data_IF_853933187725
#
_entry.id   IF_853933187725
#
_cell.length_a   1.000
_cell.length_b   1.000
_cell.length_c   1.000
_cell.angle_alpha   90.00
_cell.angle_beta   90.00
_cell.angle_gamma   90.00
#
_symmetry.space_group_name_H-M   'P 1'
#
loop_
_entity.id
_entity.type
_entity.pdbx_description
1 polymer ?
#
# COMPACT_ATOMS: atom_id res chain seq x y z
N UNK A 1 -16.44 -1.77 -28.05
CA UNK A 1 -15.74 -2.27 -27.27
C UNK A 1 -15.54 -1.88 -26.04
N UNK A 2 -16.82 -1.44 -25.06
CA UNK A 2 -16.91 -0.29 -23.93
C UNK A 2 -17.03 -1.53 -22.93
N UNK A 3 -15.70 -1.07 -21.98
CA UNK A 3 -16.37 -1.52 -20.70
C UNK A 3 -15.22 -1.08 -19.80
N UNK A 4 -15.86 -0.21 -18.29
CA UNK A 4 -14.91 0.01 -17.39
C UNK A 4 -13.36 -0.27 -17.20
N UNK A 5 -12.69 0.09 -16.59
CA UNK A 5 -11.12 -0.36 -16.15
C UNK A 5 -10.96 -0.06 -15.12
N UNK A 6 -10.05 -0.86 -14.23
CA UNK A 6 -9.51 -0.13 -12.75
C UNK A 6 -8.15 -0.34 -12.98
N UNK A 7 -7.27 0.86 -12.79
CA UNK A 7 -5.84 0.55 -13.03
C UNK A 7 -5.72 0.11 -11.41
N UNK A 8 -4.76 -1.10 -11.75
CA UNK A 8 -4.11 -1.56 -10.25
C UNK A 8 -2.95 -1.96 -10.52
N UNK A 9 -2.09 -0.72 -9.75
CA UNK A 9 -1.19 -0.36 -9.74
C UNK A 9 -0.63 -0.80 -8.79
N UNK A 10 0.37 -1.83 -7.78
CA UNK A 10 0.93 -1.24 -6.40
C UNK A 10 2.02 -2.10 -6.17
N UNK A 11 2.85 -1.70 -5.10
CA UNK A 11 4.05 -2.30 -4.42
C UNK A 11 3.58 -2.82 -3.13
N UNK A 12 3.45 -4.22 -2.91
CA UNK A 12 3.14 -4.41 -1.45
C UNK A 12 4.62 -5.17 -1.01
N UNK A 13 4.84 -5.24 1.04
CA UNK A 13 5.46 -6.05 1.07
C UNK A 13 5.08 -6.68 2.16
N UNK A 14 4.84 -8.33 2.31
CA UNK A 14 4.06 -8.93 2.62
C UNK A 14 5.37 -9.86 3.53
N UNK A 15 5.11 -9.99 4.35
CA UNK A 15 6.00 -11.26 5.50
C UNK A 15 6.60 -12.42 5.23
N UNK A 16 7.19 -13.19 4.58
CA UNK A 16 7.66 -14.36 3.83
C UNK A 16 6.76 -15.47 4.08
N UNK A 17 6.82 -15.84 5.31
CA UNK A 17 5.55 -16.67 6.05
C UNK A 17 4.23 -16.33 5.02
N UNK A 18 4.11 -15.30 4.60
CA UNK A 18 2.52 -15.29 4.00
C UNK A 18 2.82 -14.85 2.58
N UNK A 19 4.09 -14.73 2.09
CA UNK A 19 3.94 -14.68 0.60
C UNK A 19 3.52 -15.75 0.04
N UNK A 20 3.43 -16.78 0.24
CA UNK A 20 2.32 -18.01 -1.13
C UNK A 20 0.65 -17.62 -0.77
N UNK A 21 0.26 -17.15 0.35
CA UNK A 21 -1.09 -16.59 0.63
C UNK A 21 -1.40 -15.95 -0.28
N UNK A 22 -0.37 -14.31 -0.25
CA UNK A 22 -0.44 -13.09 -0.96
C UNK A 22 -0.63 -13.81 -2.57
N UNK A 23 0.52 -14.63 -3.09
CA UNK A 23 0.77 -15.10 -4.32
C UNK A 23 -0.77 -15.86 -4.99
N UNK A 24 -1.10 -16.75 -4.29
CA UNK A 24 -2.69 -17.30 -4.69
C UNK A 24 -3.52 -16.70 -4.52
N UNK A 25 -3.71 -15.74 -3.60
CA UNK A 25 -4.77 -14.52 -3.10
C UNK A 25 -5.05 -13.75 -4.99
N UNK A 26 -3.64 -13.41 -5.20
CA UNK A 26 -3.25 -12.57 -5.95
C UNK A 26 -3.57 -13.16 -7.47
N UNK A 27 -3.36 -13.92 -7.88
CA UNK A 27 -3.14 -14.98 -8.86
C UNK A 27 -5.19 -15.24 -9.25
N UNK A 28 -5.43 -15.69 -8.15
CA UNK A 28 -7.26 -16.18 -8.17
C UNK A 28 -7.62 -14.67 -8.80
N UNK A 29 -7.67 -13.77 -7.58
CA UNK A 29 -8.29 -12.63 -7.52
C UNK A 29 -8.33 -11.30 -8.30
N UNK A 30 -7.04 -11.10 -9.05
CA UNK A 30 -6.30 -10.01 -9.74
C UNK A 30 -6.02 -10.43 -11.17
N UNK A 31 -4.85 -11.90 -11.23
CA UNK A 31 -4.22 -12.13 -12.27
C UNK A 31 -3.94 -11.68 -13.22
N UNK A 32 -3.22 -9.98 -12.98
CA UNK A 32 -2.16 -9.37 -13.67
C UNK A 32 -1.07 -10.40 -13.64
N UNK A 33 -0.29 -9.97 -14.79
CA UNK A 33 1.13 -10.80 -14.97
C UNK A 33 1.94 -9.68 -15.77
N UNK A 34 3.32 -9.11 -15.99
CA UNK A 34 3.97 -9.97 -14.90
C UNK A 34 3.85 -9.75 -13.37
N UNK A 35 4.06 -10.39 -13.03
CA UNK A 35 4.35 -9.49 -11.33
C UNK A 35 6.09 -9.74 -10.96
N UNK A 36 6.46 -8.44 -10.13
CA UNK A 36 7.65 -8.53 -9.78
C UNK A 36 7.60 -9.46 -8.35
N UNK A 37 8.95 -10.06 -8.29
CA UNK A 37 9.12 -10.53 -7.09
C UNK A 37 10.77 -9.72 -6.50
N UNK A 38 10.51 -9.27 -5.22
CA UNK A 38 11.70 -9.04 -4.86
C UNK A 38 11.80 -9.32 -2.98
N UNK A 39 12.90 -9.98 -2.46
CA UNK A 39 13.07 -10.12 -0.91
C UNK A 39 13.33 -8.75 -0.84
N UNK A 40 12.97 -8.43 0.49
CA UNK A 40 13.22 -6.98 0.95
C UNK A 40 13.23 -7.09 2.55
N UNK A 41 14.09 -6.23 3.16
CA UNK A 41 14.85 -6.38 4.48
C UNK A 41 15.30 -5.47 5.21
N UNK A 42 14.80 -4.66 6.35
CA UNK A 42 15.34 -3.57 6.88
C UNK A 42 17.06 -3.65 6.99
N UNK A 43 17.46 -2.86 6.43
CA UNK A 43 19.74 -2.91 6.65
C UNK A 43 19.75 -2.67 7.70
N UNK A 44 19.12 -1.37 8.32
CA UNK A 44 19.75 -1.26 9.58
C UNK A 44 18.45 -1.00 10.92
N UNK A 45 18.64 -2.28 11.29
CA UNK A 45 17.92 -2.49 12.84
C UNK A 45 17.45 -1.17 13.74
N UNK A 46 18.70 -0.29 13.82
CA UNK A 46 18.75 0.95 14.90
C UNK A 46 17.92 1.80 14.22
N UNK A 47 17.65 2.15 12.55
CA UNK A 47 16.88 2.71 12.17
C UNK A 47 15.05 2.82 11.80
N UNK A 48 14.52 3.73 11.70
CA UNK A 48 13.17 3.44 11.77
C UNK A 48 12.73 4.50 11.12
N UNK A 49 11.83 3.81 9.98
CA UNK A 49 11.10 4.74 8.83
C UNK A 49 9.58 4.68 9.64
N UNK A 50 8.85 5.91 10.43
CA UNK A 50 7.44 5.96 11.41
C UNK A 50 6.70 5.71 10.68
N UNK A 51 6.61 6.36 9.15
CA UNK A 51 5.53 6.38 8.10
C UNK A 51 5.49 5.01 7.76
N UNK A 52 6.40 3.95 7.49
CA UNK A 52 6.93 3.10 6.61
C UNK A 52 7.29 2.05 7.63
N UNK A 53 6.76 1.40 8.61
CA UNK A 53 7.53 0.85 9.70
C UNK A 53 7.84 -0.81 9.15
N UNK A 54 8.28 -1.68 9.36
CA UNK A 54 9.08 -3.00 9.16
C UNK A 54 9.66 -3.32 10.22
N UNK A 55 9.36 -4.65 10.73
CA UNK A 55 10.52 -5.30 11.61
C UNK A 55 11.62 -5.96 10.84
N UNK A 56 12.44 -5.02 11.39
CA UNK A 56 14.20 -5.84 10.85
C UNK A 56 14.54 -6.84 11.18
N UNK A 57 13.45 -7.76 12.03
CA UNK A 57 13.50 -9.55 12.48
C UNK A 57 13.22 -10.32 11.31
N UNK A 58 12.11 -9.63 10.32
CA UNK A 58 10.90 -10.00 9.32
C UNK A 58 11.79 -10.03 7.93
N UNK A 59 12.16 -11.01 6.89
CA UNK A 59 12.11 -10.92 5.63
C UNK A 59 10.69 -11.09 4.92
N UNK A 60 10.69 -10.27 4.11
CA UNK A 60 9.78 -9.23 3.27
C UNK A 60 9.66 -10.14 1.90
N UNK A 61 8.45 -10.34 1.21
CA UNK A 61 8.57 -10.23 -0.26
C UNK A 61 7.75 -9.16 -0.67
N UNK A 62 8.96 -8.33 -1.61
CA UNK A 62 7.86 -6.68 -2.25
C UNK A 62 7.40 -7.81 -3.71
N UNK A 63 5.74 -7.77 -4.23
CA UNK A 63 5.18 -7.99 -4.91
C UNK A 63 4.60 -6.62 -5.63
N UNK A 64 5.38 -6.33 -6.81
CA UNK A 64 5.38 -5.12 -7.88
C UNK A 64 4.55 -5.71 -8.80
N UNK A 65 3.46 -5.13 -9.19
CA UNK A 65 2.16 -5.34 -10.28
C UNK A 65 1.62 -4.04 -10.70
N UNK A 66 1.52 -3.98 -12.24
CA UNK A 66 1.04 -2.83 -13.08
C UNK A 66 0.19 -2.89 -14.06
N UNK A 67 -0.93 -3.17 -14.19
CA UNK A 67 -2.20 -3.30 -15.32
C UNK A 67 -3.33 -2.22 -15.04
N UNK A 68 -4.13 -2.75 -16.04
CA UNK A 68 -6.02 -2.49 -15.77
C UNK A 68 -6.46 -3.99 -16.00
N UNK A 69 -7.81 -3.75 -15.04
CA UNK A 69 -8.53 -4.86 -14.58
C UNK A 69 -9.27 -4.78 -15.33
N UNK A 70 -10.45 -4.92 -16.45
CA UNK A 70 -11.67 -5.02 -16.69
C UNK A 70 -12.42 -5.11 -15.97
N UNK A 71 -13.60 -4.58 -15.85
CA UNK A 71 -14.23 -4.46 -14.93
C UNK A 71 -15.64 -3.94 -14.73
N UNK A 72 -17.35 -4.29 -14.00
CA UNK A 72 -18.24 -3.64 -13.84
C UNK A 72 -18.11 -3.36 -12.20
N UNK A 73 -17.44 -3.65 -11.73
CA UNK A 73 -17.65 -3.17 -9.93
C UNK A 73 -16.94 -1.80 -10.25
N UNK A 74 -17.38 -1.24 -8.80
CA UNK A 74 -17.12 0.06 -8.57
C UNK A 74 -16.07 0.26 -8.56
N UNK A 75 -15.70 1.78 -8.17
CA UNK A 75 -14.14 2.28 -8.03
C UNK A 75 -13.52 1.63 -7.59
N UNK A 76 -12.43 1.39 -7.45
CA UNK A 76 -11.26 0.39 -6.62
C UNK A 76 -11.61 -0.66 -6.00
N UNK A 77 -12.85 -1.60 -6.42
CA UNK A 77 -12.89 -2.60 -5.95
C UNK A 77 -11.61 -3.44 -5.47
N UNK A 78 -10.50 -3.64 -6.74
CA UNK A 78 -9.75 -4.38 -6.85
C UNK A 78 -8.35 -3.90 -6.08
N UNK A 79 -8.36 -2.73 -5.89
CA UNK A 79 -7.50 -1.98 -4.82
C UNK A 79 -7.60 -2.38 -3.55
N UNK A 80 -9.07 -1.76 -3.27
CA UNK A 80 -9.54 -2.00 -1.80
C UNK A 80 -9.41 -3.77 -1.37
N UNK A 81 -9.76 -4.62 -2.44
CA UNK A 81 -9.46 -6.26 -1.70
C UNK A 81 -7.79 -6.44 -1.99
N UNK A 82 -6.79 -5.85 -2.57
CA UNK A 82 -5.47 -5.92 -2.77
C UNK A 82 -5.40 -5.31 -1.27
N UNK A 83 -5.45 -4.25 -0.78
CA UNK A 83 -5.48 -3.39 0.09
C UNK A 83 -5.65 -4.25 1.63
N UNK A 84 -7.27 -4.69 1.71
CA UNK A 84 -8.03 -5.60 2.72
C UNK A 84 -6.68 -6.82 3.02
N UNK A 85 -6.27 -7.67 1.63
CA UNK A 85 -5.36 -8.80 2.04
C UNK A 85 -4.24 -8.20 2.51
N UNK A 86 -3.45 -7.34 1.84
CA UNK A 86 -2.08 -6.69 2.47
C UNK A 86 -2.43 -6.32 3.73
N UNK A 87 -2.81 -5.58 4.52
CA UNK A 87 -3.55 -5.62 5.89
C UNK A 87 -4.05 -7.05 6.85
N UNK A 88 -4.59 -7.82 5.95
CA UNK A 88 -4.88 -9.20 6.96
C UNK A 88 -3.70 -10.26 6.80
N UNK A 89 -2.35 -9.95 5.95
CA UNK A 89 -1.40 -10.70 6.03
C UNK A 89 -0.24 -9.53 6.81
N UNK A 90 -0.91 -8.72 7.79
CA UNK A 90 0.46 -7.93 8.52
C UNK A 90 1.68 -7.28 7.27
N UNK A 91 1.03 -6.97 5.96
CA UNK A 91 1.62 -6.40 4.83
C UNK A 91 2.01 -5.16 4.93
N UNK A 92 2.81 -4.56 4.00
CA UNK A 92 2.89 -3.06 3.75
C UNK A 92 2.45 -2.90 2.53
N UNK A 93 1.78 -1.60 1.87
CA UNK A 93 1.63 -0.75 0.82
C UNK A 93 2.14 0.42 0.60
N UNK A 94 2.92 0.64 -0.77
CA UNK A 94 3.56 1.50 -0.91
C UNK A 94 2.55 2.89 -1.39
N UNK A 95 3.11 4.12 -1.01
CA UNK A 95 1.83 5.20 -1.23
C UNK A 95 2.18 6.28 -2.40
N UNK A 96 2.46 5.40 -3.32
CA UNK A 96 2.87 6.16 -5.01
C UNK A 96 1.82 5.86 -6.07
N UNK A 97 0.72 4.67 -5.42
CA UNK A 97 -0.52 4.76 -6.02
C UNK A 97 -1.92 5.17 -5.60
N UNK A 98 -2.62 5.09 -6.20
CA UNK A 98 -4.35 4.71 -5.79
C UNK A 98 -3.94 4.08 -4.61
N UNK A 99 -4.87 4.32 -3.74
CA UNK A 99 -5.31 3.83 -1.82
C UNK A 99 -6.29 4.62 -1.55
N UNK A 100 -6.94 3.51 -1.24
CA UNK A 100 -8.76 3.95 -0.59
C UNK A 100 -9.23 2.92 0.42
N UNK A 101 -8.03 3.35 1.48
CA UNK A 101 -7.75 3.46 2.69
C UNK A 101 -9.12 4.79 3.30
N UNK A 102 -9.59 4.29 4.37
CA UNK A 102 -10.66 5.28 5.13
C UNK A 102 -9.14 6.32 5.88
N UNK A 103 -9.81 7.77 6.64
CA UNK A 103 -8.74 8.31 7.09
C UNK A 103 -8.13 7.39 8.20
N UNK A 104 -9.22 7.01 9.00
CA UNK A 104 -9.12 6.15 9.95
C UNK A 104 -7.76 4.68 9.69
N UNK A 105 -8.51 4.11 8.77
CA UNK A 105 -7.05 3.20 8.68
C UNK A 105 -5.96 3.38 8.06
N UNK A 106 -5.96 4.45 7.29
CA UNK A 106 -4.79 5.28 6.55
C UNK A 106 -3.99 5.45 7.75
N UNK A 107 -4.26 5.99 8.70
CA UNK A 107 -3.01 7.07 10.11
C UNK A 107 -3.12 5.50 10.77
N UNK A 108 -3.76 4.49 11.39
CA UNK A 108 -3.26 3.51 11.88
C UNK A 108 -2.15 2.54 11.32
N UNK A 109 -1.99 2.69 10.14
CA UNK A 109 -1.16 2.13 9.30
C UNK A 109 0.01 2.88 9.08
N UNK A 110 0.17 4.89 9.12
CA UNK A 110 1.63 5.20 8.48
C UNK A 110 1.75 6.57 9.88
N UNK A 111 1.67 6.22 10.97
CA UNK A 111 1.81 6.75 12.25
C UNK A 111 1.51 8.17 12.13
N UNK A 112 0.08 8.63 12.59
CA UNK A 112 -0.15 10.16 12.19
C UNK A 112 0.69 10.63 13.79
N UNK A 113 1.24 10.07 14.66
CA UNK A 113 1.55 10.88 15.87
C UNK A 113 2.91 11.60 15.42
N UNK A 114 3.48 10.79 14.73
CA UNK A 114 5.10 11.23 13.76
C UNK A 114 4.68 12.17 13.11
N UNK A 115 3.68 11.75 11.99
CA UNK A 115 3.45 12.70 10.78
C UNK A 115 2.95 14.19 11.34
N UNK A 116 2.01 14.28 12.26
CA UNK A 116 1.41 15.66 13.00
C UNK A 116 2.75 16.35 13.54
N UNK A 117 3.91 15.51 14.17
CA UNK A 117 4.44 16.31 14.68
C UNK A 117 5.71 17.25 14.25
N UNK A 118 5.78 16.22 12.73
CA UNK A 118 6.56 16.97 11.34
C UNK A 118 5.44 17.86 10.96
N UNK A 119 4.60 17.35 10.62
CA UNK A 119 3.95 18.76 9.80
C UNK A 119 3.64 20.22 10.74
N UNK A 120 3.50 19.97 11.93
CA UNK A 120 3.79 21.11 13.15
C UNK A 120 4.62 22.21 12.59
N UNK A 121 6.08 21.64 12.65
CA UNK A 121 7.35 21.78 12.31
C UNK A 121 7.58 22.59 11.07
N UNK A 122 7.31 21.91 10.17
CA UNK A 122 7.51 21.78 9.26
C UNK A 122 6.73 22.95 7.82
N UNK A 123 5.46 22.92 8.18
CA UNK A 123 4.17 23.53 7.86
C UNK A 123 2.98 23.78 8.78
N UNK A 124 3.47 24.58 9.73
CA UNK A 124 2.79 25.17 11.00
C UNK A 124 1.57 25.86 10.68
N UNK A 125 1.35 26.36 9.38
CA UNK A 125 0.27 27.03 9.07
C UNK A 125 -0.77 26.38 7.54
N UNK A 126 -0.22 25.30 7.72
CA UNK A 126 -0.99 23.92 6.81
C UNK A 126 -1.07 24.13 5.16
N UNK A 127 -0.23 25.43 4.65
CA UNK A 127 -0.40 25.52 3.26
C UNK A 127 -0.08 24.19 2.40
N UNK A 128 0.23 23.38 2.55
CA UNK A 128 0.60 22.17 1.99
C UNK A 128 -0.74 20.78 2.42
N UNK A 129 -1.14 20.13 1.92
CA UNK A 129 -1.79 18.96 2.08
C UNK A 129 -1.50 18.05 3.13
N UNK A 130 -2.11 17.39 3.85
CA UNK A 130 -1.38 16.40 4.47
C UNK A 130 -1.01 14.95 3.50
N UNK A 131 -0.77 13.89 4.37
CA UNK A 131 0.09 12.91 3.59
C UNK A 131 -1.27 11.72 3.44
N UNK A 132 -2.63 11.92 3.60
CA UNK A 132 -4.07 11.20 3.67
C UNK A 132 -4.65 11.86 2.04
N UNK A 133 -4.10 13.51 2.86
CA UNK A 133 -4.81 14.19 0.93
C UNK A 133 -4.18 13.81 0.21
N UNK A 134 -2.86 14.09 0.22
CA UNK A 134 -2.22 13.55 -0.74
C UNK A 134 -2.22 12.69 -1.68
N UNK A 135 -2.28 11.27 -0.60
CA UNK A 135 -2.39 9.74 -1.42
C UNK A 135 -4.09 9.21 -1.60
N UNK A 136 -4.83 9.78 -0.97
CA UNK A 136 -6.28 9.43 -0.66
C UNK A 136 -6.97 9.93 -1.89
N UNK A 137 -6.86 11.46 -1.99
CA UNK A 137 -8.03 12.19 -2.13
C UNK A 137 -7.37 12.69 -3.47
N UNK A 138 -7.85 12.67 -4.92
CA UNK A 138 -7.83 12.87 -6.38
C UNK A 138 -8.16 14.33 -5.94
N UNK A 139 -6.73 14.82 -7.03
CA UNK A 139 -7.25 16.35 -7.23
C UNK A 139 -8.20 16.94 -8.30
#
# INVERSE_FOLDING_TARGET
LTGQQEAVIQDVEIPLEHAPAFAQFFNKEIGIKPVWICPVAVYDPSTSFPLYPMNPRTLYVNFGFWDAVRTDHEEGYFNKKVEAKVRELDGKKSLYSNSFYSREDFWQLYDEKSYRTLKARYDPTGKLKDLYEKCILKQ
#
